data_IF_828840701962
#
_entry.id   IF_828840701962
#
_cell.length_a   1.000
_cell.length_b   1.000
_cell.length_c   1.000
_cell.angle_alpha   90.00
_cell.angle_beta   90.00
_cell.angle_gamma   90.00
#
_symmetry.space_group_name_H-M   'P 1'
#
loop_
_entity.id
_entity.type
_entity.pdbx_description
1 polymer ?
#
# COMPACT_ATOMS: atom_id res chain seq x y z
N UNK A 1 -6.71 -4.51 16.78
CA UNK A 1 -6.61 -3.31 15.57
C UNK A 1 -7.39 -4.37 14.91
N UNK A 2 -8.41 -4.11 14.21
CA UNK A 2 -8.86 -4.69 13.24
C UNK A 2 -8.93 -4.01 12.33
N UNK A 3 -8.00 -4.23 11.10
CA UNK A 3 -7.84 -2.98 9.96
C UNK A 3 -7.79 -4.44 9.35
N UNK A 4 -8.88 -4.38 7.99
CA UNK A 4 -8.77 -5.04 7.01
C UNK A 4 -6.88 -5.37 6.13
N UNK A 5 -6.67 -6.69 5.56
CA UNK A 5 -5.34 -6.17 4.90
C UNK A 5 -5.38 -5.25 4.04
N UNK A 6 -6.83 -4.93 3.06
CA UNK A 6 -6.53 -4.13 1.63
C UNK A 6 -6.81 -2.94 2.42
N UNK A 7 -7.17 -2.89 3.30
CA UNK A 7 -6.89 -1.54 4.00
C UNK A 7 -6.01 -0.84 4.65
N UNK A 8 -5.17 -1.70 4.85
CA UNK A 8 -4.08 -1.56 5.58
C UNK A 8 -2.79 -1.19 4.47
N UNK A 9 -3.04 -2.13 3.41
CA UNK A 9 -2.47 -2.08 2.30
C UNK A 9 -1.86 -0.36 1.36
N UNK A 10 -3.38 -0.46 1.49
CA UNK A 10 -4.15 1.10 0.64
C UNK A 10 -3.29 2.19 1.31
N UNK A 11 -3.45 2.37 3.00
CA UNK A 11 -2.57 3.34 3.84
C UNK A 11 -1.14 3.24 3.53
N UNK A 12 -0.48 1.87 3.63
CA UNK A 12 0.98 1.85 3.30
C UNK A 12 1.35 2.61 1.94
N UNK A 13 0.58 2.26 0.70
CA UNK A 13 0.48 2.76 -1.00
C UNK A 13 0.52 3.85 -0.73
N UNK A 14 -0.69 4.91 -0.27
CA UNK A 14 -0.77 6.15 0.02
C UNK A 14 0.56 7.20 0.58
N UNK A 15 0.80 6.46 1.95
CA UNK A 15 2.08 6.98 2.38
C UNK A 15 3.07 7.28 1.90
N UNK A 16 3.53 5.93 1.07
CA UNK A 16 4.43 5.89 0.45
C UNK A 16 4.69 7.18 -1.37
N UNK A 17 3.52 7.55 -1.02
CA UNK A 17 3.22 8.42 -2.60
C UNK A 17 3.45 9.41 -2.17
N UNK A 18 4.69 10.89 -2.90
CA UNK A 18 4.91 11.75 -2.62
C UNK A 18 3.56 12.74 -3.19
N UNK A 19 2.69 12.36 -3.83
CA UNK A 19 1.41 13.49 -4.11
C UNK A 19 0.42 12.44 -4.19
N UNK A 20 -1.23 12.96 -3.85
CA UNK A 20 -2.17 12.79 -4.23
C UNK A 20 -2.36 11.53 -5.30
N UNK A 21 -3.05 11.11 -5.34
CA UNK A 21 -3.19 9.61 -6.08
C UNK A 21 -4.71 9.34 -6.65
N UNK A 22 -4.88 8.94 -7.84
CA UNK A 22 -5.60 8.72 -8.31
C UNK A 22 -6.18 7.30 -8.42
N UNK A 23 -8.01 7.37 -8.48
CA UNK A 23 -8.29 5.59 -8.04
C UNK A 23 -7.73 4.90 -8.60
N UNK A 24 -7.37 5.40 -10.24
CA UNK A 24 -6.53 4.66 -10.99
C UNK A 24 -5.30 4.00 -10.83
N UNK A 25 -4.17 4.80 -9.80
CA UNK A 25 -3.31 4.72 -9.86
C UNK A 25 -3.03 3.84 -8.40
N UNK A 26 -4.20 4.35 -7.61
CA UNK A 26 -4.11 3.14 -6.35
C UNK A 26 -4.33 1.84 -6.63
N UNK A 27 -5.69 1.66 -7.62
CA UNK A 27 -5.89 0.40 -8.32
C UNK A 27 -4.25 -0.55 -8.36
N UNK A 28 -3.85 0.51 -9.73
CA UNK A 28 -2.65 -0.25 -9.82
C UNK A 28 -1.24 -1.10 -9.32
N UNK A 29 -1.76 0.13 -8.48
CA UNK A 29 -0.51 -0.05 -7.42
C UNK A 29 -0.74 -1.18 -6.29
N UNK A 30 -2.34 -1.22 -5.81
CA UNK A 30 -2.77 -2.06 -5.24
C UNK A 30 -3.27 -3.87 -5.69
N UNK A 31 -2.82 -3.60 -6.80
CA UNK A 31 -3.15 -4.62 -8.10
C UNK A 31 -4.38 -5.51 -7.83
N UNK A 32 -5.55 -4.28 -7.57
CA UNK A 32 -6.95 -4.52 -7.41
C UNK A 32 -7.64 -4.34 -9.22
N UNK A 33 -8.75 -4.82 -9.16
CA UNK A 33 -9.74 -3.86 -10.15
C UNK A 33 -10.07 -2.59 -9.58
N UNK A 34 -10.34 -1.31 -10.01
CA UNK A 34 -10.82 -0.24 -10.45
C UNK A 34 -12.41 -0.19 -8.68
N UNK A 35 -13.12 -0.83 -9.51
CA UNK A 35 -14.32 -1.00 -8.49
C UNK A 35 -13.96 -1.21 -6.65
N UNK A 36 -12.78 -2.52 -6.47
CA UNK A 36 -12.20 -2.53 -5.58
C UNK A 36 -11.19 -1.84 -4.95
N UNK A 37 -10.80 -0.84 -5.63
CA UNK A 37 -10.19 0.12 -5.27
C UNK A 37 -10.48 1.26 -4.75
N UNK A 38 -12.15 1.89 -5.57
CA UNK A 38 -13.21 2.69 -4.97
C UNK A 38 -13.69 2.54 -3.86
N UNK A 39 -14.06 0.88 -3.57
CA UNK A 39 -14.65 0.46 -2.24
C UNK A 39 -14.14 0.58 -1.10
N UNK A 40 -12.24 0.40 -0.95
CA UNK A 40 -11.01 0.32 -0.52
C UNK A 40 -11.03 1.97 0.27
N UNK A 41 -10.95 2.63 -0.66
CA UNK A 41 -11.03 3.91 -0.89
C UNK A 41 -12.32 4.87 0.19
N UNK A 42 -13.29 4.49 -0.19
CA UNK A 42 -14.52 4.28 0.14
C UNK A 42 -14.70 4.13 1.85
N UNK A 43 -14.34 2.82 2.61
CA UNK A 43 -14.12 2.87 3.49
C UNK A 43 -12.68 3.58 4.38
N UNK A 44 -11.75 4.13 3.94
CA UNK A 44 -10.84 4.58 4.44
C UNK A 44 -11.09 6.15 4.67
N UNK A 45 -12.28 6.78 3.58
CA UNK A 45 -12.85 7.99 4.10
C UNK A 45 -13.92 8.09 4.73
N UNK A 46 -14.53 6.79 5.40
CA UNK A 46 -15.61 7.00 6.08
C UNK A 46 -14.81 6.65 7.11
N UNK A 47 -13.89 6.02 7.77
CA UNK A 47 -12.87 6.20 8.98
C UNK A 47 -12.26 7.35 8.85
N UNK A 48 -12.47 8.44 7.94
CA UNK A 48 -11.64 9.76 8.21
C UNK A 48 -10.18 9.33 7.91
N UNK A 49 -9.36 8.43 7.46
CA UNK A 49 -7.89 8.48 6.89
C UNK A 49 -7.22 8.70 5.58
N UNK A 50 -8.33 8.76 5.06
CA UNK A 50 -8.36 9.71 3.77
C UNK A 50 -9.33 10.36 3.58
N UNK A 51 -9.02 11.60 2.47
CA UNK A 51 -9.77 12.91 1.83
C UNK A 51 -9.79 12.49 0.16
N UNK A 52 -10.80 12.81 0.01
CA UNK A 52 -11.13 12.86 -1.10
C UNK A 52 -10.52 14.65 -1.69
N UNK A 53 -10.46 15.08 -3.01
CA UNK A 53 -9.75 16.42 -3.49
C UNK A 53 -9.68 16.27 -4.65
N UNK A 54 -10.38 17.53 -5.81
CA UNK A 54 -10.55 17.83 -6.48
C UNK A 54 -8.77 17.58 -7.02
N UNK A 55 -8.29 17.28 -8.45
CA UNK A 55 -7.32 17.18 -8.81
C UNK A 55 -6.39 18.68 -9.36
N UNK A 56 -5.69 18.99 -8.64
CA UNK A 56 -4.76 20.71 -9.01
C UNK A 56 -4.82 20.64 -10.42
N UNK A 57 -4.17 19.70 -11.12
CA UNK A 57 -4.10 19.58 -12.59
C UNK A 57 -5.70 19.66 -13.77
N UNK A 58 -6.35 18.76 -12.92
CA UNK A 58 -7.92 18.46 -13.59
C UNK A 58 -9.03 18.86 -12.66
N UNK A 59 -9.31 19.75 -13.01
CA UNK A 59 -10.78 19.71 -11.98
C UNK A 59 -12.08 19.10 -11.86
N UNK A 60 -11.60 18.16 -13.06
CA UNK A 60 -12.87 17.46 -13.33
C UNK A 60 -12.60 16.09 -13.00
N UNK A 61 -11.08 15.47 -12.14
CA UNK A 61 -10.51 14.33 -11.96
C UNK A 61 -10.83 14.74 -10.32
N UNK A 62 -10.59 13.51 -9.75
CA UNK A 62 -10.70 13.23 -8.00
C UNK A 62 -9.35 12.64 -7.63
N UNK A 63 -8.54 13.32 -6.42
CA UNK A 63 -7.45 12.37 -6.55
C UNK A 63 -7.76 12.14 -4.64
N UNK A 64 -6.83 11.06 -4.53
CA UNK A 64 -7.06 10.95 -2.56
C UNK A 64 -5.67 11.05 -2.03
N UNK A 65 -5.71 11.31 -1.02
CA UNK A 65 -4.80 11.90 -0.17
C UNK A 65 -4.82 11.43 1.37
N UNK A 66 -4.05 11.03 2.26
CA UNK A 66 -4.15 10.79 3.43
C UNK A 66 -4.29 11.61 4.68
N UNK A 67 -5.14 12.24 5.49
CA UNK A 67 -5.10 12.97 6.62
C UNK A 67 -4.21 12.86 7.53
N UNK A 68 -3.89 13.49 8.73
CA UNK A 68 -3.07 13.41 9.67
C UNK A 68 -3.43 12.28 10.17
N UNK A 69 -4.96 11.57 10.22
CA UNK A 69 -4.75 10.95 11.12
C UNK A 69 -4.41 9.74 10.86
N UNK A 70 -4.84 9.43 9.09
CA UNK A 70 -4.40 8.39 8.46
C UNK A 70 -2.75 8.06 7.92
N UNK A 71 -2.26 9.20 8.32
CA UNK A 71 -0.39 8.99 8.35
C UNK A 71 -0.27 9.05 9.72
N UNK A 72 -0.48 9.15 10.81
CA UNK A 72 -0.86 8.38 12.21
C UNK A 72 -0.75 7.12 11.97
N UNK A 73 -2.04 6.51 11.49
CA UNK A 73 -2.22 5.17 11.24
C UNK A 73 -1.23 4.23 10.67
N UNK A 74 -1.02 4.75 9.07
CA UNK A 74 -0.26 4.27 8.25
C UNK A 74 1.16 4.21 9.22
N UNK A 75 1.85 5.15 9.71
CA UNK A 75 2.84 4.76 10.62
C UNK A 75 2.51 3.54 12.01
N UNK A 76 1.75 3.62 12.46
CA UNK A 76 1.51 2.71 13.60
C UNK A 76 1.26 1.65 13.38
N UNK A 77 0.79 1.42 11.57
CA UNK A 77 1.00 -0.02 10.58
C UNK A 77 2.40 -0.12 10.58
N UNK A 78 3.23 0.60 10.07
CA UNK A 78 4.56 0.33 9.38
C UNK A 78 5.25 -0.17 11.02
N UNK A 79 4.95 0.55 12.07
CA UNK A 79 5.93 0.09 13.19
C UNK A 79 5.42 -1.54 13.62
N UNK A 80 4.18 -2.18 13.40
CA UNK A 80 3.56 -3.31 14.31
C UNK A 80 4.69 -3.89 12.77
N UNK A 81 4.34 -3.92 11.46
CA UNK A 81 5.20 -4.84 10.56
C UNK A 81 6.63 -5.15 10.64
N UNK A 82 7.43 -3.57 10.69
CA UNK A 82 8.55 -3.75 11.34
C UNK A 82 8.72 -4.53 12.52
N UNK A 83 8.39 -4.67 13.55
CA UNK A 83 8.18 -5.60 14.68
C UNK A 83 8.02 -7.29 14.36
N UNK A 84 7.08 -7.20 13.16
CA UNK A 84 6.46 -8.82 13.18
C UNK A 84 7.67 -9.19 11.62
N UNK A 85 8.39 -8.33 11.53
CA UNK A 85 9.42 -8.74 10.20
C UNK A 85 10.70 -9.17 10.99
N UNK A 86 11.30 -7.75 12.16
CA UNK A 86 12.27 -8.63 12.83
C UNK A 86 11.90 -9.97 13.70
N UNK A 87 10.90 -9.99 14.28
CA UNK A 87 10.30 -11.57 15.21
C UNK A 87 10.27 -12.50 14.02
N UNK A 88 10.16 -12.61 12.64
CA UNK A 88 10.14 -13.75 11.83
C UNK A 88 11.73 -14.06 11.35
N UNK A 89 12.55 -13.36 11.41
CA UNK A 89 13.66 -13.26 10.55
C UNK A 89 14.51 -13.45 12.03
N UNK A 90 14.51 -13.59 13.32
CA UNK A 90 15.21 -13.26 14.52
C UNK A 90 15.84 -14.60 14.56
N UNK A 91 15.16 -16.17 13.99
CA UNK A 91 16.60 -17.27 14.27
C UNK A 91 17.09 -17.26 13.05
N UNK A 92 17.19 -16.39 12.08
CA UNK A 92 17.97 -16.51 10.86
C UNK A 92 19.12 -15.74 10.81
N UNK A 93 20.52 -16.52 10.60
CA UNK A 93 21.77 -15.64 10.50
C UNK A 93 21.97 -14.72 9.46
N UNK A 94 22.58 -13.82 9.60
CA UNK A 94 23.04 -12.62 8.22
C UNK A 94 23.07 -13.44 7.02
N UNK A 95 23.71 -13.95 6.72
CA UNK A 95 23.95 -15.05 5.65
C UNK A 95 22.44 -15.40 4.84
N UNK A 96 21.72 -16.06 6.03
CA UNK A 96 20.73 -16.35 5.39
C UNK A 96 19.42 -15.99 5.27
N UNK A 97 19.34 -14.30 6.04
CA UNK A 97 18.86 -13.38 5.52
C UNK A 97 19.24 -12.57 4.01
N UNK A 98 20.46 -12.63 3.76
CA UNK A 98 20.65 -11.99 2.76
C UNK A 98 20.25 -13.29 1.51
N UNK A 99 20.52 -14.73 1.59
CA UNK A 99 19.82 -15.19 0.35
C UNK A 99 18.22 -15.64 0.45
N UNK A 100 17.54 -15.53 1.47
CA UNK A 100 16.20 -14.92 1.71
C UNK A 100 15.54 -13.86 0.57
N UNK A 101 16.40 -13.17 1.16
CA UNK A 101 16.27 -11.64 0.24
C UNK A 101 16.19 -12.02 -1.42
N UNK A 102 17.48 -12.84 -1.83
CA UNK A 102 17.98 -12.67 -3.19
C UNK A 102 16.59 -13.37 -3.95
N UNK A 103 16.47 -14.87 -2.99
CA UNK A 103 15.20 -15.62 -3.66
C UNK A 103 13.81 -15.21 -3.46
N UNK A 104 13.29 -14.00 -2.84
CA UNK A 104 12.31 -13.65 -2.96
C UNK A 104 12.40 -12.35 -4.13
N UNK A 105 13.32 -11.51 -4.02
CA UNK A 105 13.20 -10.67 -5.12
C UNK A 105 13.21 -11.63 -6.88
N UNK A 106 13.81 -12.57 -6.62
CA UNK A 106 13.86 -13.40 -8.03
C UNK A 106 12.69 -13.97 -8.39
N UNK A 107 11.38 -14.41 -7.34
CA UNK A 107 10.30 -15.10 -7.84
C UNK A 107 9.45 -13.42 -7.67
N UNK A 108 9.34 -12.55 -7.35
CA UNK A 108 8.73 -10.58 -7.63
C UNK A 108 9.34 -10.60 -8.59
N UNK A 109 10.11 -10.76 -9.32
CA UNK A 109 10.35 -10.39 -10.55
C UNK A 109 10.16 -11.12 -12.06
N UNK A 110 9.80 -12.05 -11.49
CA UNK A 110 9.13 -13.17 -12.43
C UNK A 110 7.49 -12.78 -12.18
N UNK A 111 6.72 -12.87 -11.50
CA UNK A 111 5.43 -12.41 -11.43
C UNK A 111 5.03 -11.23 -12.31
N UNK A 112 5.79 -10.14 -11.85
CA UNK A 112 6.02 -8.91 -12.92
C UNK A 112 5.68 -9.28 -14.36
N UNK A 113 6.61 -9.70 -15.06
CA UNK A 113 7.37 -10.15 -16.54
C UNK A 113 5.95 -10.80 -16.76
N UNK A 114 5.00 -11.61 -16.20
CA UNK A 114 3.99 -12.88 -16.87
C UNK A 114 2.71 -11.65 -16.99
N UNK A 115 2.90 -10.29 -16.25
CA UNK A 115 1.79 -9.67 -16.65
C UNK A 115 1.98 -8.52 -17.29
N UNK A 116 3.18 -8.32 -17.59
CA UNK A 116 3.00 -7.09 -18.85
C UNK A 116 2.87 -7.60 -20.37
N UNK A 117 2.47 -8.85 -20.40
CA UNK A 117 1.85 -9.31 -21.46
C UNK A 117 0.90 -10.02 -21.88
N UNK A 118 -0.29 -9.71 -20.81
CA UNK A 118 -1.75 -9.73 -20.78
C UNK A 118 -2.34 -8.40 -20.43
#
# INVERSE_FOLDING_TARGET
FDMPPALARALRVLDQASEPMRMSDLADALRIERRSATDVAEQLVERGFVARRADPSDKRATVIELTGDGTRMATAIARIRTSVSHKAAAPLEPDEVAELHRLLTKLLAADDCERSDG
#
